data_IF_193707465715
#
_entry.id   IF_193707465715
#
_cell.length_a   1.000
_cell.length_b   1.000
_cell.length_c   1.000
_cell.angle_alpha   90.00
_cell.angle_beta   90.00
_cell.angle_gamma   90.00
#
_symmetry.space_group_name_H-M   'P 1'
#
loop_
_entity.id
_entity.type
_entity.pdbx_description
1 polymer ?
#
# COMPACT_ATOMS: atom_id res chain seq x y z
N UNK A 1 30.79 -11.47 25.41
CA UNK A 1 30.55 -12.76 24.54
C UNK A 1 30.31 -11.57 22.77
N UNK A 2 30.36 -12.21 22.04
CA UNK A 2 30.15 -11.85 20.66
C UNK A 2 28.47 -11.10 20.22
N UNK A 3 28.63 -9.97 19.94
CA UNK A 3 27.59 -9.19 19.66
C UNK A 3 26.44 -9.92 18.70
N UNK A 4 25.34 -10.19 19.16
CA UNK A 4 24.05 -10.78 18.24
C UNK A 4 24.71 -10.06 16.67
N UNK A 5 24.34 -10.97 15.53
CA UNK A 5 24.50 -10.79 14.35
C UNK A 5 23.33 -12.01 13.45
N UNK A 6 22.63 -10.94 12.90
CA UNK A 6 21.77 -11.60 12.33
C UNK A 6 22.16 -12.12 10.64
N UNK A 7 22.04 -13.64 10.45
CA UNK A 7 22.76 -13.82 9.23
C UNK A 7 22.50 -13.44 7.90
N UNK A 8 20.56 -13.22 7.70
CA UNK A 8 19.79 -12.90 6.77
C UNK A 8 19.73 -11.38 6.72
N UNK A 9 20.57 -10.47 7.55
CA UNK A 9 20.09 -9.18 7.55
C UNK A 9 20.22 -8.01 5.89
N UNK A 10 21.49 -8.89 5.22
CA UNK A 10 20.91 -8.52 3.80
C UNK A 10 19.62 -8.71 3.14
N UNK A 11 19.77 -9.77 3.36
CA UNK A 11 18.32 -10.27 2.41
C UNK A 11 17.02 -9.64 2.75
N UNK A 12 17.22 -9.48 4.35
CA UNK A 12 15.77 -8.49 5.36
C UNK A 12 15.80 -7.65 4.88
N UNK A 13 16.74 -6.60 4.39
CA UNK A 13 17.26 -5.21 4.09
C UNK A 13 16.61 -5.00 2.35
N UNK A 14 17.09 -6.28 1.69
CA UNK A 14 16.33 -6.43 0.36
C UNK A 14 15.09 -6.56 0.17
N UNK A 15 14.48 -7.00 1.64
CA UNK A 15 12.72 -7.63 1.45
C UNK A 15 12.25 -6.24 1.61
N UNK A 16 12.69 -5.47 2.65
CA UNK A 16 12.42 -3.95 3.19
C UNK A 16 12.13 -3.09 2.14
N UNK A 17 13.51 -3.00 1.24
CA UNK A 17 13.32 -2.12 0.11
C UNK A 17 12.39 -2.55 -0.92
N UNK A 18 12.30 -3.79 -1.26
CA UNK A 18 10.91 -3.94 -2.39
C UNK A 18 9.48 -4.21 -1.73
N UNK A 19 9.61 -3.92 -0.32
CA UNK A 19 8.32 -3.54 0.14
C UNK A 19 7.61 -2.50 0.11
N UNK A 20 8.80 -1.60 -0.02
CA UNK A 20 8.83 -0.01 0.00
C UNK A 20 8.52 0.28 -1.53
N UNK A 21 9.34 -0.48 -2.48
CA UNK A 21 8.88 -0.25 -4.06
C UNK A 21 7.60 -0.58 -4.05
N UNK A 22 7.13 -1.66 -3.71
CA UNK A 22 5.90 -2.34 -3.87
C UNK A 22 4.57 -0.98 -3.35
N UNK A 23 4.59 -0.64 -2.23
CA UNK A 23 4.04 0.66 -1.67
C UNK A 23 4.16 2.15 -2.75
N UNK A 24 5.09 1.95 -2.91
CA UNK A 24 5.10 3.27 -3.53
C UNK A 24 4.74 3.19 -5.16
N UNK A 25 4.58 1.85 -6.01
CA UNK A 25 3.74 1.71 -7.35
C UNK A 25 2.37 1.47 -6.70
N UNK A 26 1.83 0.98 -5.59
CA UNK A 26 0.47 0.76 -5.15
C UNK A 26 0.07 2.25 -4.86
N UNK A 27 0.81 3.29 -4.43
CA UNK A 27 0.56 4.38 -4.26
C UNK A 27 0.39 5.40 -5.67
N UNK A 28 0.66 5.26 -6.56
CA UNK A 28 1.00 5.53 -7.92
C UNK A 28 -0.60 4.97 -8.47
N UNK A 29 -0.92 4.04 -8.39
CA UNK A 29 -1.93 3.00 -9.42
C UNK A 29 -3.39 3.85 -8.75
N UNK A 30 -3.34 3.89 -6.67
CA UNK A 30 -4.15 4.98 -6.43
C UNK A 30 -4.55 6.31 -7.00
N UNK A 31 -3.40 6.80 -7.14
CA UNK A 31 -3.77 8.01 -7.33
C UNK A 31 -3.96 8.48 -8.45
N UNK A 32 -3.38 7.32 -9.62
CA UNK A 32 -4.59 7.48 -11.02
C UNK A 32 -6.17 6.79 -10.84
N UNK A 33 -6.21 6.47 -10.33
CA UNK A 33 -7.72 5.98 -10.03
C UNK A 33 -8.92 6.87 -9.40
N UNK A 34 -7.93 7.63 -8.82
CA UNK A 34 -8.60 8.67 -7.56
C UNK A 34 -8.78 9.74 -8.75
N UNK A 35 -7.84 10.25 -9.82
CA UNK A 35 -8.11 11.34 -10.45
C UNK A 35 -8.91 10.93 -11.59
N UNK A 36 -9.23 9.25 -12.29
CA UNK A 36 -9.96 9.63 -12.87
C UNK A 36 -11.55 9.24 -12.25
N UNK A 37 -11.94 8.73 -11.21
CA UNK A 37 -12.97 9.15 -10.45
C UNK A 37 -13.29 10.70 -10.31
N UNK A 38 -12.21 11.65 -9.84
CA UNK A 38 -12.27 13.32 -9.59
C UNK A 38 -13.09 13.73 -10.80
N UNK A 39 -12.46 12.92 -12.12
CA UNK A 39 -13.21 13.35 -13.87
C UNK A 39 -14.27 12.79 -14.05
N UNK A 40 -14.75 11.89 -13.44
CA UNK A 40 -16.13 11.33 -13.29
C UNK A 40 -17.33 12.16 -12.34
N UNK A 41 -16.38 12.81 -11.21
CA UNK A 41 -17.15 13.91 -10.37
C UNK A 41 -17.91 15.10 -10.80
N UNK A 42 -16.45 15.55 -11.98
CA UNK A 42 -16.60 16.87 -12.39
C UNK A 42 -17.38 16.91 -13.99
N UNK A 43 -17.31 15.86 -14.47
CA UNK A 43 -17.94 15.51 -15.80
C UNK A 43 -19.73 14.91 -14.77
N UNK A 44 -19.97 15.07 -13.74
CA UNK A 44 -21.10 14.96 -13.46
C UNK A 44 -21.63 15.90 -12.79
N UNK A 45 -21.29 17.24 -12.51
CA UNK A 45 -21.15 18.67 -11.63
C UNK A 45 -21.38 19.32 -13.40
N UNK A 46 -21.10 18.91 -14.28
CA UNK A 46 -21.05 19.83 -15.40
C UNK A 46 -22.48 19.05 -16.65
N UNK A 47 -22.80 18.50 -16.02
CA UNK A 47 -24.12 17.66 -16.52
C UNK A 47 -25.13 17.55 -16.31
N UNK A 48 -25.19 18.42 -15.01
CA UNK A 48 -26.25 18.91 -13.96
C UNK A 48 -26.31 20.57 -13.94
N UNK A 49 -25.24 21.46 -14.05
CA UNK A 49 -24.94 22.70 -14.59
C UNK A 49 -25.77 22.68 -15.89
N UNK A 50 -25.46 21.92 -16.93
CA UNK A 50 -25.70 21.72 -17.76
C UNK A 50 -28.07 21.74 -18.36
N UNK A 51 -27.58 20.60 -17.16
CA UNK A 51 -29.25 19.91 -17.48
C UNK A 51 -29.92 21.37 -16.90
N UNK A 52 -29.52 22.69 -15.91
CA UNK A 52 -30.18 23.45 -15.11
C UNK A 52 -30.28 24.35 -16.49
N UNK A 53 -29.57 24.55 -16.86
CA UNK A 53 -29.21 25.70 -17.95
C UNK A 53 -30.55 25.32 -18.74
N UNK A 54 -30.61 24.28 -19.55
CA UNK A 54 -31.59 23.91 -20.16
C UNK A 54 -32.82 24.08 -19.94
N UNK A 55 -33.21 24.11 -18.77
CA UNK A 55 -34.34 23.49 -17.88
C UNK A 55 -35.25 24.68 -18.13
N UNK A 56 -36.34 24.69 -18.99
CA UNK A 56 -37.66 25.52 -19.33
C UNK A 56 -37.24 26.03 -20.39
N UNK A 57 -35.93 26.14 -21.01
CA UNK A 57 -36.06 26.66 -22.45
C UNK A 57 -36.98 25.84 -23.60
N UNK A 58 -37.30 27.02 -23.71
CA UNK A 58 -38.00 26.44 -25.12
C UNK A 58 -37.59 26.99 -26.69
N UNK A 59 -36.18 27.44 -26.90
CA UNK A 59 -35.28 27.65 -28.00
C UNK A 59 -35.10 26.60 -27.97
N UNK A 60 -35.99 26.03 -29.59
CA UNK A 60 -35.15 24.62 -30.08
C UNK A 60 -33.65 24.70 -30.35
N UNK A 61 -32.78 25.69 -31.02
CA UNK A 61 -31.36 25.72 -31.13
C UNK A 61 -30.97 25.24 -29.73
N UNK A 62 -30.81 25.77 -28.38
CA UNK A 62 -30.61 25.44 -27.27
C UNK A 62 -30.88 24.10 -26.95
N UNK A 63 -31.95 23.67 -27.31
CA UNK A 63 -32.35 22.53 -26.78
C UNK A 63 -31.90 21.31 -27.72
N UNK A 64 -31.65 21.56 -28.71
CA UNK A 64 -31.01 20.52 -29.89
C UNK A 64 -29.43 20.22 -29.64
N UNK A 65 -28.89 22.21 -29.27
CA UNK A 65 -27.66 21.62 -28.98
C UNK A 65 -27.06 20.78 -27.42
N UNK A 66 -27.92 21.18 -26.54
CA UNK A 66 -28.24 20.70 -25.58
C UNK A 66 -27.89 19.21 -25.57
N UNK A 67 -28.71 18.57 -26.20
CA UNK A 67 -28.60 17.36 -26.58
C UNK A 67 -27.57 16.59 -27.10
N UNK A 68 -27.02 16.73 -28.12
CA UNK A 68 -25.70 17.20 -28.85
C UNK A 68 -24.68 16.99 -27.74
N UNK A 69 -25.01 18.04 -26.67
CA UNK A 69 -23.79 18.02 -25.36
C UNK A 69 -23.75 17.00 -24.61
N UNK A 70 -25.38 16.55 -24.65
CA UNK A 70 -25.32 16.15 -23.55
C UNK A 70 -24.74 14.16 -23.57
N UNK A 71 -25.14 14.12 -25.43
CA UNK A 71 -24.56 12.75 -26.06
C UNK A 71 -23.11 12.62 -26.08
N UNK A 72 -22.37 14.09 -25.94
CA UNK A 72 -20.80 13.95 -25.77
C UNK A 72 -20.50 13.98 -24.15
N UNK A 73 -21.00 14.07 -23.64
CA UNK A 73 -20.84 13.99 -21.79
C UNK A 73 -21.30 12.44 -21.79
N UNK A 74 -22.31 11.83 -22.37
CA UNK A 74 -22.37 10.30 -21.96
C UNK A 74 -21.65 9.50 -22.46
N UNK A 75 -20.38 9.86 -23.68
CA UNK A 75 -19.62 8.85 -24.52
C UNK A 75 -18.04 9.40 -23.67
N UNK A 76 -18.50 10.36 -22.75
CA UNK A 76 -17.06 10.69 -22.06
C UNK A 76 -16.94 9.85 -20.65
N UNK A 77 -18.38 9.71 -20.25
CA UNK A 77 -18.89 8.69 -18.96
C UNK A 77 -18.02 7.68 -19.51
N UNK A 78 -18.62 7.04 -20.09
CA UNK A 78 -18.28 5.65 -20.96
C UNK A 78 -16.85 5.49 -21.13
N UNK A 79 -16.59 5.98 -21.26
CA UNK A 79 -14.69 5.68 -21.21
C UNK A 79 -13.92 5.97 -20.33
N UNK A 80 -14.39 7.17 -19.27
CA UNK A 80 -13.63 7.72 -18.08
C UNK A 80 -14.25 6.31 -17.05
N UNK A 81 -15.35 5.74 -16.95
CA UNK A 81 -15.83 4.18 -16.64
C UNK A 81 -14.82 2.89 -16.90
N UNK A 82 -14.85 2.79 -17.72
CA UNK A 82 -13.73 2.08 -18.68
C UNK A 82 -12.65 2.04 -18.44
N UNK A 83 -11.95 3.31 -18.25
CA UNK A 83 -10.85 3.40 -18.03
C UNK A 83 -10.68 3.52 -15.99
N UNK A 84 -11.91 3.74 -15.67
CA UNK A 84 -11.48 3.43 -13.83
C UNK A 84 -11.63 1.84 -13.68
N UNK A 85 -12.27 1.21 -14.43
CA UNK A 85 -12.60 -0.42 -14.43
C UNK A 85 -11.28 -0.49 -14.56
N UNK A 86 -10.51 -0.66 -15.54
CA UNK A 86 -9.18 -1.00 -15.52
C UNK A 86 -8.22 -0.50 -15.16
N UNK A 87 -8.07 0.76 -14.40
CA UNK A 87 -7.20 1.59 -13.15
C UNK A 87 -7.59 0.67 -11.53
N UNK A 88 -9.21 0.16 -11.46
CA UNK A 88 -9.34 -0.52 -10.10
C UNK A 88 -8.75 -2.31 -10.44
N UNK A 89 -8.76 -2.67 -11.67
CA UNK A 89 -8.13 -4.04 -11.82
C UNK A 89 -6.34 -3.40 -11.43
N UNK A 90 -5.59 -2.90 -12.08
CA UNK A 90 -4.47 -2.56 -11.35
C UNK A 90 -4.17 -2.12 -10.74
N UNK A 91 -4.59 -1.57 -9.57
CA UNK A 91 -4.77 -0.96 -8.33
C UNK A 91 -4.52 -2.57 -7.33
N UNK A 92 -5.61 -3.14 -7.90
CA UNK A 92 -5.57 -4.49 -7.50
C UNK A 92 -4.62 -5.72 -7.45
N UNK A 93 -4.08 -5.04 -8.77
CA UNK A 93 -2.65 -6.13 -8.95
C UNK A 93 -1.26 -5.84 -7.88
N UNK A 94 -1.19 -4.25 -8.17
CA UNK A 94 -0.48 -3.54 -6.90
C UNK A 94 -0.56 -4.45 -5.60
N UNK A 95 -1.66 -3.77 -4.92
CA UNK A 95 -2.23 -4.54 -4.02
C UNK A 95 -1.91 -5.47 -3.14
N UNK A 96 -1.84 -6.66 -4.19
CA UNK A 96 -1.66 -7.89 -3.72
C UNK A 96 0.17 -7.91 -3.91
N UNK A 97 0.52 -7.93 -5.02
CA UNK A 97 2.05 -7.74 -4.85
C UNK A 97 2.67 -6.85 -3.87
N UNK A 98 2.16 -5.89 -3.17
CA UNK A 98 2.44 -5.22 -1.60
C UNK A 98 2.29 -6.13 -0.58
N UNK A 99 0.73 -6.85 -0.34
CA UNK A 99 0.62 -7.91 0.14
C UNK A 99 1.37 -8.82 0.28
N UNK A 100 2.36 -9.52 -0.86
CA UNK A 100 3.24 -10.53 -0.75
C UNK A 100 4.41 -9.95 -0.10
N UNK A 101 5.13 -9.06 -0.54
CA UNK A 101 6.30 -8.26 -0.25
C UNK A 101 6.23 -7.88 1.41
N UNK A 102 5.06 -7.56 1.72
CA UNK A 102 4.79 -7.29 3.06
C UNK A 102 5.41 -8.73 3.76
N UNK A 103 4.23 -9.91 3.55
CA UNK A 103 4.13 -10.67 4.15
C UNK A 103 5.53 -11.47 3.85
N UNK A 104 6.46 -11.49 2.83
CA UNK A 104 8.28 -11.98 2.80
C UNK A 104 8.80 -11.35 3.81
N UNK A 105 8.73 -9.64 4.40
CA UNK A 105 9.14 -9.18 5.40
C UNK A 105 8.84 -9.39 6.44
N UNK A 106 7.80 -9.35 6.71
CA UNK A 106 7.46 -9.59 8.29
C UNK A 106 7.65 -11.63 8.64
N UNK A 107 7.68 -11.92 7.56
CA UNK A 107 8.28 -13.63 8.27
C UNK A 107 9.71 -13.30 8.79
N UNK A 108 10.74 -12.37 7.80
CA UNK A 108 11.97 -12.38 8.15
C UNK A 108 12.73 -11.40 9.50
N UNK A 109 11.33 -10.63 9.51
CA UNK A 109 11.27 -9.59 10.85
C UNK A 109 11.55 -10.63 12.12
N UNK A 110 9.73 -11.42 12.13
CA UNK A 110 9.71 -12.51 13.01
C UNK A 110 10.93 -13.59 13.29
N UNK A 111 11.61 -14.18 12.59
CA UNK A 111 12.32 -14.75 12.66
C UNK A 111 13.93 -14.15 13.05
N UNK A 112 14.35 -12.68 12.87
CA UNK A 112 15.35 -12.01 13.69
C UNK A 112 14.77 -11.93 15.13
N UNK A 113 13.40 -11.07 15.34
CA UNK A 113 13.03 -11.02 16.64
C UNK A 113 13.33 -12.48 17.18
N UNK A 114 13.05 -13.64 16.67
CA UNK A 114 13.28 -14.75 17.65
C UNK A 114 14.72 -15.54 18.12
N UNK A 115 15.48 -15.58 17.27
CA UNK A 115 16.70 -15.16 17.19
C UNK A 115 17.51 -14.81 18.22
N UNK A 116 17.03 -13.19 18.37
CA UNK A 116 17.37 -12.15 19.23
C UNK A 116 16.78 -12.70 20.47
N UNK A 117 15.94 -12.90 20.74
CA UNK A 117 15.32 -13.74 21.94
C UNK A 117 16.34 -14.54 22.90
N UNK A 118 16.15 -15.75 20.87
CA UNK A 118 16.89 -17.25 21.72
C UNK A 118 18.76 -16.36 22.52
N UNK A 119 19.65 -15.62 21.50
CA UNK A 119 20.59 -15.10 21.90
C UNK A 119 20.50 -14.62 23.07
N UNK A 120 19.44 -13.61 23.84
CA UNK A 120 19.52 -13.13 24.92
C UNK A 120 19.11 -13.87 26.34
N UNK A 121 19.00 -15.13 26.02
CA UNK A 121 18.18 -16.20 26.81
C UNK A 121 19.67 -16.94 26.97
N UNK A 122 20.24 -17.06 26.71
CA UNK A 122 21.90 -18.15 26.23
C UNK A 122 22.33 -16.93 26.82
N UNK A 123 22.52 -15.65 26.52
CA UNK A 123 23.63 -14.84 27.56
C UNK A 123 23.61 -15.01 28.51
N UNK A 124 21.76 -14.85 29.37
CA UNK A 124 21.51 -14.38 30.71
C UNK A 124 22.00 -15.80 31.20
N UNK A 125 22.15 -17.12 30.98
CA UNK A 125 22.21 -18.33 31.50
C UNK A 125 23.28 -18.53 31.58
N UNK A 126 24.43 -18.07 30.51
CA UNK A 126 25.81 -18.26 30.74
C UNK A 126 26.50 -17.02 32.04
N UNK A 127 25.79 -16.03 32.08
CA UNK A 127 25.54 -14.99 32.89
C UNK A 127 25.39 -15.72 34.58
N UNK A 128 24.20 -16.19 34.48
CA UNK A 128 23.92 -17.14 35.94
C UNK A 128 24.83 -18.37 36.10
N UNK A 129 25.89 -19.18 35.42
CA UNK A 129 26.54 -20.18 35.15
C UNK A 129 28.00 -19.26 36.03
N UNK A 130 28.28 -18.02 35.20
CA UNK A 130 29.44 -17.87 35.45
C UNK A 130 29.83 -17.33 37.00
N UNK A 131 28.33 -16.79 37.44
CA UNK A 131 28.50 -15.86 38.89
C UNK A 131 28.57 -17.09 40.17
N UNK A 132 27.66 -18.11 39.59
CA UNK A 132 27.61 -19.50 40.25
C UNK A 132 29.14 -20.21 40.38
N UNK A 133 29.38 -20.56 39.34
CA UNK A 133 31.22 -21.21 39.39
C UNK A 133 31.78 -19.73 40.65
N UNK A 134 31.56 -18.66 40.30
CA UNK A 134 32.79 -17.47 41.19
C UNK A 134 32.11 -17.59 42.52
N UNK A 135 31.08 -17.85 42.65
CA UNK A 135 30.18 -18.01 44.58
C UNK A 135 30.78 -19.61 44.96
N UNK A 136 30.71 -20.67 44.17
CA UNK A 136 31.15 -21.74 44.40
C UNK A 136 32.62 -22.06 44.68
N UNK A 137 33.63 -21.42 43.98
CA UNK A 137 35.03 -21.11 44.00
C UNK A 137 35.15 -20.67 45.31
N UNK A 138 34.56 -19.36 45.63
CA UNK A 138 34.40 -18.65 46.89
C UNK A 138 34.74 -19.49 48.42
N UNK A 139 33.70 -20.40 48.29
CA UNK A 139 33.09 -21.13 49.49
C UNK A 139 33.82 -22.17 49.48
N UNK A 140 34.48 -23.16 48.31
CA UNK A 140 35.45 -24.29 48.53
C UNK A 140 36.95 -23.75 48.60
N UNK A 141 37.02 -22.41 49.35
CA UNK A 141 38.29 -22.49 50.31
C UNK A 141 38.25 -22.10 51.69
#
# INVERSE_FOLDING_TARGET
MKKFKFELEDVLSLRKFQQEQAQIELGKAVAEETKIQDNLNLLALQHAEAKKALSGSTDFNAITNGQSYFSFLKLQEEKLLEDLAAAKIFTETKREAFKEALQKTESLNKLKEKQLSDYKELEAKEEEDTIDDMVTARFNK
#
